data_IF_569951609387
#
_entry.id   IF_569951609387
#
_cell.length_a   1.000
_cell.length_b   1.000
_cell.length_c   1.000
_cell.angle_alpha   90.00
_cell.angle_beta   90.00
_cell.angle_gamma   90.00
#
_symmetry.space_group_name_H-M   'P 1'
#
loop_
_entity.id
_entity.type
_entity.pdbx_description
1 polymer ?
#
# COMPACT_ATOMS: atom_id res chain seq x y z
N UNK A 1 17.55 -80.65 14.80
CA UNK A 1 17.11 -79.74 13.47
C UNK A 1 16.67 -78.78 13.96
N UNK A 2 17.15 -77.73 14.11
CA UNK A 2 17.85 -76.61 13.50
C UNK A 2 17.30 -75.78 12.34
N UNK A 3 16.64 -74.58 11.94
CA UNK A 3 16.55 -73.49 12.53
C UNK A 3 15.40 -72.53 11.86
N UNK A 4 15.29 -71.46 12.88
CA UNK A 4 14.87 -70.36 12.43
C UNK A 4 14.98 -69.43 11.33
N UNK A 5 14.40 -68.54 11.04
CA UNK A 5 14.49 -67.47 10.34
C UNK A 5 13.31 -66.56 10.47
N UNK A 6 13.14 -64.93 11.94
CA UNK A 6 12.13 -64.69 11.68
C UNK A 6 11.91 -63.29 10.75
N UNK A 7 11.00 -62.55 10.86
CA UNK A 7 10.97 -61.32 9.85
C UNK A 7 10.80 -60.59 8.83
N UNK A 8 10.27 -59.56 8.48
CA UNK A 8 9.67 -58.19 8.49
C UNK A 8 8.10 -58.35 7.89
N UNK A 9 7.48 -57.34 8.64
CA UNK A 9 6.62 -56.55 8.92
C UNK A 9 6.67 -55.69 7.11
N UNK A 10 4.90 -55.67 6.99
CA UNK A 10 4.56 -54.55 6.43
C UNK A 10 3.13 -54.14 6.70
N UNK A 11 2.85 -53.74 7.70
CA UNK A 11 1.21 -53.01 7.57
C UNK A 11 0.67 -52.53 6.46
N UNK A 12 -0.53 -52.67 6.35
CA UNK A 12 -1.42 -52.16 5.11
C UNK A 12 -1.21 -50.53 5.69
N UNK A 13 -0.90 -50.10 4.66
CA UNK A 13 -1.14 -48.70 4.03
C UNK A 13 -2.34 -48.65 4.25
N UNK A 14 -2.90 -47.09 5.12
CA UNK A 14 -4.23 -46.56 4.50
C UNK A 14 -4.43 -46.67 3.29
N UNK A 15 -5.51 -46.92 2.65
CA UNK A 15 -5.79 -46.81 1.32
C UNK A 15 -5.68 -44.96 1.31
N UNK A 16 -4.91 -44.59 0.66
CA UNK A 16 -5.29 -43.17 -0.05
C UNK A 16 -5.96 -43.41 -1.05
N UNK A 17 -7.48 -42.70 -0.63
CA UNK A 17 -8.27 -42.81 -1.39
C UNK A 17 -8.19 -41.33 -2.96
N UNK A 18 -7.39 -42.37 -3.79
CA UNK A 18 -7.06 -41.48 -5.12
C UNK A 18 -8.77 -41.41 -5.33
N UNK A 19 -8.93 -39.99 -5.43
CA UNK A 19 -10.00 -39.72 -6.15
C UNK A 19 -11.65 -39.25 -6.17
N UNK A 20 -11.56 -38.80 -4.85
CA UNK A 20 -12.67 -37.74 -4.52
C UNK A 20 -12.37 -36.37 -5.56
N UNK A 21 -13.15 -35.98 -6.14
CA UNK A 21 -13.19 -34.79 -6.37
C UNK A 21 -14.54 -33.79 -5.57
N UNK A 22 -14.45 -32.94 -4.81
CA UNK A 22 -15.40 -31.59 -4.62
C UNK A 22 -15.72 -30.19 -5.90
N UNK A 23 -16.84 -30.09 -5.87
CA UNK A 23 -17.63 -28.86 -6.08
C UNK A 23 -18.06 -27.98 -5.99
N UNK A 24 -17.05 -26.80 -5.82
CA UNK A 24 -17.59 -25.02 -5.14
C UNK A 24 -18.00 -24.59 -5.81
N UNK A 25 -18.24 -23.36 -5.34
CA UNK A 25 -19.24 -22.36 -6.20
C UNK A 25 -18.11 -21.20 -5.89
N UNK A 26 -17.44 -20.53 -6.74
CA UNK A 26 -16.85 -19.60 -7.01
C UNK A 26 -17.54 -18.16 -6.75
N UNK A 27 -17.43 -17.50 -6.14
CA UNK A 27 -18.19 -15.60 -6.29
C UNK A 27 -16.81 -14.84 -6.56
N UNK A 28 -17.32 -13.75 -7.40
CA UNK A 28 -16.08 -12.70 -7.89
C UNK A 28 -16.97 -11.73 -7.55
N UNK A 29 -16.51 -10.54 -6.87
CA UNK A 29 -16.83 -9.46 -6.69
C UNK A 29 -15.54 -8.47 -7.19
N UNK A 30 -16.27 -6.79 -7.46
CA UNK A 30 -15.78 -5.81 -7.78
C UNK A 30 -14.34 -6.16 -8.75
N UNK A 31 -13.29 -5.71 -8.75
CA UNK A 31 -12.44 -5.68 -9.83
C UNK A 31 -11.93 -7.28 -10.12
N UNK A 32 -12.59 -8.17 -9.39
CA UNK A 32 -12.53 -9.80 -9.69
C UNK A 32 -13.13 -10.06 -10.77
N UNK A 33 -14.56 -9.50 -10.82
CA UNK A 33 -15.71 -9.68 -11.43
C UNK A 33 -15.37 -8.83 -12.58
N UNK A 34 -14.97 -7.50 -12.71
CA UNK A 34 -14.34 -7.17 -14.25
C UNK A 34 -13.24 -7.88 -14.94
N UNK A 35 -12.04 -8.45 -14.04
CA UNK A 35 -10.81 -8.88 -14.55
C UNK A 35 -11.61 -10.69 -15.46
N UNK A 36 -13.00 -11.26 -14.76
CA UNK A 36 -13.41 -12.61 -15.39
C UNK A 36 -14.28 -12.66 -16.30
N UNK A 37 -15.12 -11.35 -15.93
CA UNK A 37 -16.40 -11.21 -16.98
C UNK A 37 -17.39 -12.04 -16.49
N UNK A 38 -17.45 -12.71 -15.42
CA UNK A 38 -18.57 -13.83 -14.43
C UNK A 38 -18.16 -13.22 -13.40
N UNK A 39 -19.58 -13.00 -12.76
CA UNK A 39 -20.30 -12.87 -11.21
C UNK A 39 -19.87 -14.11 -10.42
N UNK A 40 -19.93 -15.68 -10.83
CA UNK A 40 -19.83 -16.76 -9.91
C UNK A 40 -19.17 -17.52 -11.72
N UNK A 41 -18.61 -18.83 -10.68
CA UNK A 41 -17.73 -20.00 -11.72
C UNK A 41 -17.91 -21.45 -10.98
N UNK A 42 -18.47 -22.47 -11.08
CA UNK A 42 -18.37 -23.35 -10.34
C UNK A 42 -16.83 -24.01 -10.84
N UNK A 43 -16.30 -24.34 -9.95
CA UNK A 43 -15.06 -25.04 -9.92
C UNK A 43 -15.05 -26.53 -9.37
N UNK A 44 -14.35 -27.38 -9.68
CA UNK A 44 -13.91 -28.66 -9.33
C UNK A 44 -12.51 -28.97 -8.85
N UNK A 45 -12.24 -29.55 -7.89
CA UNK A 45 -10.70 -29.44 -7.10
C UNK A 45 -10.96 -30.69 -6.46
N UNK A 46 -9.62 -31.07 -6.17
CA UNK A 46 -9.43 -32.65 -5.48
C UNK A 46 -9.96 -32.36 -4.13
N UNK A 47 -10.46 -33.46 -3.55
CA UNK A 47 -10.86 -33.97 -1.60
C UNK A 47 -9.63 -33.52 -1.04
N UNK A 48 -9.64 -32.19 -0.10
CA UNK A 48 -8.46 -31.85 0.89
C UNK A 48 -7.55 -30.98 0.38
N UNK A 49 -8.38 -30.04 -1.18
CA UNK A 49 -7.71 -28.98 -1.58
C UNK A 49 -7.91 -27.88 -0.83
N UNK A 50 -6.98 -26.64 -0.71
CA UNK A 50 -7.06 -25.77 -0.23
C UNK A 50 -7.51 -24.19 -0.76
N UNK A 51 -8.22 -23.21 0.04
CA UNK A 51 -8.18 -22.02 -0.78
C UNK A 51 -7.61 -21.58 -1.63
N UNK A 52 -5.96 -21.46 -1.51
CA UNK A 52 -4.93 -21.63 -2.02
C UNK A 52 -4.91 -22.14 -3.13
N UNK A 53 -5.31 -24.00 -3.24
CA UNK A 53 -4.80 -24.57 -4.33
C UNK A 53 -6.25 -24.09 -5.24
N UNK A 54 -7.34 -23.68 -5.02
CA UNK A 54 -8.59 -22.84 -5.68
C UNK A 54 -8.17 -21.92 -6.24
N UNK A 55 -7.19 -20.89 -5.22
CA UNK A 55 -7.05 -19.38 -6.13
C UNK A 55 -5.51 -19.63 -7.38
N UNK A 56 -5.09 -20.48 -6.94
CA UNK A 56 -3.94 -21.09 -7.83
C UNK A 56 -4.80 -21.81 -9.12
N UNK A 57 -6.05 -22.43 -9.04
CA UNK A 57 -6.22 -22.61 -9.70
C UNK A 57 -7.41 -21.97 -11.23
N UNK A 58 -7.63 -20.99 -9.99
CA UNK A 58 -8.69 -19.94 -10.69
C UNK A 58 -7.55 -18.73 -11.47
N UNK A 59 -6.15 -18.68 -10.91
CA UNK A 59 -5.23 -17.39 -11.83
C UNK A 59 -4.61 -18.55 -12.76
N UNK A 60 -4.42 -19.59 -12.73
CA UNK A 60 -4.07 -20.44 -14.06
C UNK A 60 -5.19 -20.14 -15.00
N UNK A 61 -6.41 -20.70 -14.84
CA UNK A 61 -7.68 -20.00 -15.56
C UNK A 61 -8.03 -18.65 -16.17
N UNK A 62 -7.89 -17.98 -15.23
CA UNK A 62 -7.76 -16.21 -15.33
C UNK A 62 -6.36 -15.37 -14.91
N UNK A 63 -5.44 -15.61 -16.29
CA UNK A 63 -3.89 -14.89 -15.72
C UNK A 63 -3.76 -13.27 -15.21
N UNK A 64 -4.49 -12.72 -15.55
CA UNK A 64 -4.74 -11.35 -15.58
C UNK A 64 -5.54 -11.44 -13.82
N UNK A 65 -5.74 -11.98 -12.98
CA UNK A 65 -6.36 -12.37 -11.67
C UNK A 65 -4.72 -12.10 -10.95
N UNK A 66 -3.37 -12.29 -11.90
CA UNK A 66 -2.36 -12.01 -10.85
C UNK A 66 -1.95 -10.66 -9.99
N UNK A 67 -2.39 -10.03 -11.52
CA UNK A 67 -2.49 -8.12 -11.07
C UNK A 67 -3.39 -7.72 -9.39
N UNK A 68 -4.05 -8.49 -9.44
CA UNK A 68 -4.49 -8.31 -7.94
C UNK A 68 -4.56 -9.53 -6.55
N UNK A 69 -3.93 -10.42 -6.65
CA UNK A 69 -3.73 -11.65 -6.71
C UNK A 69 -3.36 -11.50 -4.61
N UNK A 70 -2.53 -10.30 -4.76
CA UNK A 70 -1.65 -9.89 -3.44
C UNK A 70 -2.38 -8.86 -2.58
N UNK A 71 -3.69 -8.58 -2.95
CA UNK A 71 -5.26 -7.64 -2.30
C UNK A 71 -5.89 -8.36 -2.00
N UNK A 72 -6.15 -9.94 -3.06
CA UNK A 72 -7.69 -10.36 -2.57
C UNK A 72 -7.88 -11.10 -1.19
N UNK A 73 -8.82 -10.75 -0.62
CA UNK A 73 -9.41 -11.63 0.37
C UNK A 73 -10.19 -13.10 0.23
N UNK A 74 -10.29 -13.67 0.85
CA UNK A 74 -11.05 -14.92 0.43
C UNK A 74 -12.29 -15.30 1.73
N UNK A 75 -13.30 -15.44 1.59
CA UNK A 75 -13.98 -15.85 2.30
C UNK A 75 -14.60 -17.25 2.26
N UNK A 76 -14.94 -18.03 2.95
CA UNK A 76 -15.86 -19.27 2.49
C UNK A 76 -17.04 -19.68 3.68
N UNK A 77 -17.75 -20.04 2.62
CA UNK A 77 -19.35 -19.94 3.44
C UNK A 77 -19.82 -18.64 4.20
N UNK A 78 -19.29 -17.38 3.71
CA UNK A 78 -19.82 -15.81 4.28
C UNK A 78 -18.70 -15.88 5.24
N UNK A 79 -18.16 -16.41 5.46
CA UNK A 79 -16.81 -16.25 6.70
C UNK A 79 -15.66 -16.00 6.16
N UNK A 80 -14.88 -15.01 6.92
CA UNK A 80 -13.56 -14.57 6.27
C UNK A 80 -12.19 -16.19 6.61
N UNK A 81 -11.44 -16.02 5.35
CA UNK A 81 -10.47 -17.47 5.62
C UNK A 81 -8.96 -17.15 5.28
N UNK A 82 -8.23 -18.70 5.89
CA UNK A 82 -7.33 -18.20 5.11
C UNK A 82 -6.77 -19.25 4.14
N UNK A 83 -5.32 -19.28 3.37
CA UNK A 83 -5.36 -19.72 2.54
C UNK A 83 -5.09 -20.99 2.63
N UNK A 84 -4.98 -21.47 4.08
CA UNK A 84 -5.03 -22.69 4.24
C UNK A 84 -6.03 -23.49 4.50
N UNK A 85 -7.30 -23.34 4.14
CA UNK A 85 -8.80 -24.06 4.83
C UNK A 85 -9.04 -24.56 3.68
N UNK A 86 -9.75 -25.60 3.96
CA UNK A 86 -9.63 -27.14 3.21
C UNK A 86 -10.88 -26.80 2.52
N UNK A 87 -11.79 -26.85 1.21
CA UNK A 87 -12.76 -27.15 0.96
C UNK A 87 -13.56 -27.85 0.80
N UNK A 88 -14.94 -27.95 0.87
CA UNK A 88 -15.76 -28.95 0.83
C UNK A 88 -16.93 -29.31 -0.21
N UNK A 89 -17.38 -30.65 -0.52
CA UNK A 89 -18.23 -30.07 -1.85
C UNK A 89 -19.82 -29.36 -1.62
N UNK A 90 -19.81 -28.30 -2.27
CA UNK A 90 -21.05 -27.79 -2.41
C UNK A 90 -20.86 -26.20 -1.77
N UNK A 91 -19.30 -26.38 -1.07
CA UNK A 91 -18.83 -25.23 -0.37
C UNK A 91 -19.09 -23.87 -1.27
N UNK A 92 -19.36 -22.15 -1.00
CA UNK A 92 -18.92 -21.40 -1.59
C UNK A 92 -17.62 -20.23 -1.11
N UNK A 93 -17.06 -20.44 -1.73
CA UNK A 93 -15.82 -19.64 -2.29
C UNK A 93 -16.32 -18.28 -2.35
N UNK A 94 -15.31 -16.75 -2.08
CA UNK A 94 -16.10 -15.76 -2.43
C UNK A 94 -14.84 -15.08 -2.96
N UNK A 95 -14.16 -14.71 -4.03
CA UNK A 95 -13.07 -13.98 -4.32
C UNK A 95 -13.71 -12.42 -4.18
N UNK A 96 -12.74 -11.73 -3.56
CA UNK A 96 -13.19 -10.45 -2.74
C UNK A 96 -12.06 -9.69 -2.78
N UNK A 97 -11.94 -9.07 -4.63
CA UNK A 97 -10.73 -8.06 -4.41
C UNK A 97 -10.89 -6.68 -3.13
N UNK A 98 -10.05 -5.71 -3.05
CA UNK A 98 -10.21 -4.51 -2.47
C UNK A 98 -11.44 -3.92 -3.19
N UNK A 99 -12.37 -3.89 -2.20
CA UNK A 99 -13.73 -2.58 -3.14
C UNK A 99 -12.74 -1.18 -2.65
N UNK A 100 -13.15 -0.49 -4.25
CA UNK A 100 -12.23 1.22 -3.53
C UNK A 100 -12.76 1.51 -2.41
N UNK A 101 -12.13 2.14 -1.84
CA UNK A 101 -12.33 3.41 -0.26
C UNK A 101 -12.97 2.96 0.65
N UNK A 102 -12.14 1.96 1.40
CA UNK A 102 -12.90 2.12 3.27
C UNK A 102 -13.38 0.68 3.39
N UNK A 103 -12.56 -0.44 3.45
CA UNK A 103 -12.54 -1.75 4.51
C UNK A 103 -11.13 -2.34 3.53
N UNK A 104 -10.52 -2.64 4.73
CA UNK A 104 -9.76 -4.17 5.03
C UNK A 104 -9.76 -4.62 5.89
N UNK A 105 -10.77 -5.65 6.37
CA UNK A 105 -10.96 -6.42 7.57
C UNK A 105 -9.45 -7.87 7.58
N UNK A 106 -8.71 -7.20 7.69
CA UNK A 106 -7.17 -8.67 7.90
C UNK A 106 -6.91 -8.29 9.09
N UNK A 107 -7.20 -9.35 9.84
CA UNK A 107 -7.24 -10.05 11.22
C UNK A 107 -5.51 -10.08 11.41
N UNK A 108 -5.03 -9.29 11.33
CA UNK A 108 -3.61 -9.14 11.61
C UNK A 108 -3.19 -7.46 11.42
N UNK A 109 -3.89 -6.66 11.02
CA UNK A 109 -3.83 -4.84 10.71
C UNK A 109 -3.68 -4.16 12.12
N UNK A 110 -2.26 -4.06 12.19
CA UNK A 110 -2.27 -2.94 13.24
C UNK A 110 -1.25 -3.64 14.22
N UNK A 111 -0.47 -4.66 14.21
CA UNK A 111 0.60 -5.06 14.62
C UNK A 111 2.03 -4.13 14.34
N UNK A 112 2.45 -4.01 12.98
CA UNK A 112 2.94 -3.53 12.20
C UNK A 112 3.28 -2.11 12.42
N UNK A 113 4.76 -1.91 12.96
CA UNK A 113 4.95 -0.25 13.46
C UNK A 113 4.36 1.32 12.34
N UNK A 114 4.35 0.37 11.01
CA UNK A 114 3.87 1.24 10.05
C UNK A 114 2.41 1.51 10.21
N UNK A 115 1.45 0.44 10.09
CA UNK A 115 -0.02 -0.03 10.09
C UNK A 115 -0.29 1.56 11.55
N UNK A 116 0.47 1.33 12.37
CA UNK A 116 -0.27 1.82 13.86
C UNK A 116 0.04 3.29 13.70
N UNK A 117 1.53 3.66 13.11
CA UNK A 117 1.67 5.03 12.88
C UNK A 117 0.84 5.72 11.42
N UNK A 118 0.59 4.73 10.55
CA UNK A 118 -0.23 5.47 9.43
C UNK A 118 -1.66 5.45 9.69
N UNK A 119 -2.43 5.05 10.84
CA UNK A 119 -3.48 4.84 11.05
C UNK A 119 -4.23 6.23 11.98
N UNK A 120 -2.76 7.16 12.67
CA UNK A 120 -3.01 8.20 13.38
C UNK A 120 -2.69 9.61 12.07
N UNK A 121 -2.68 9.41 10.66
CA UNK A 121 -2.51 9.82 9.92
C UNK A 121 -3.88 10.22 9.14
N UNK A 122 -4.40 11.41 8.35
CA UNK A 122 -5.41 11.56 7.54
C UNK A 122 -5.87 10.69 6.35
N UNK A 123 -4.22 10.49 5.81
CA UNK A 123 -3.83 10.04 4.60
C UNK A 123 -3.40 8.49 4.67
N UNK A 124 -5.00 7.38 5.43
CA UNK A 124 -4.25 6.14 5.91
C UNK A 124 -3.46 5.52 4.75
N UNK A 125 -3.84 5.12 3.33
CA UNK A 125 -3.20 4.53 2.35
C UNK A 125 -2.04 5.19 1.45
N UNK A 126 -2.31 6.39 1.40
CA UNK A 126 -1.20 7.10 0.92
C UNK A 126 0.05 7.23 1.70
N UNK A 127 0.06 6.68 3.38
CA UNK A 127 0.99 6.54 4.18
C UNK A 127 1.34 5.11 3.67
N UNK A 128 0.67 4.47 4.16
CA UNK A 128 0.46 2.69 4.29
C UNK A 128 1.41 2.27 2.62
N UNK A 129 1.32 2.93 1.29
CA UNK A 129 1.96 2.63 0.35
C UNK A 129 3.17 3.68 -0.14
N UNK A 130 2.98 4.44 0.26
CA UNK A 130 3.98 5.61 0.16
C UNK A 130 5.47 4.90 1.11
N UNK A 131 5.10 4.11 2.27
CA UNK A 131 6.43 3.64 3.63
C UNK A 131 6.27 2.23 2.86
N UNK A 132 5.37 1.04 2.61
CA UNK A 132 5.76 -0.06 2.21
C UNK A 132 6.34 -0.29 0.67
N UNK A 133 6.06 1.19 -0.20
CA UNK A 133 7.15 0.55 -1.57
C UNK A 133 8.84 1.02 -1.61
N UNK A 134 8.75 1.43 -0.54
CA UNK A 134 10.37 1.57 0.40
C UNK A 134 10.77 0.48 1.21
N UNK A 135 11.86 -0.33 0.68
CA UNK A 135 11.98 -1.44 1.13
C UNK A 135 12.68 -1.09 2.58
N UNK A 136 13.69 0.32 2.94
CA UNK A 136 13.91 0.40 4.38
C UNK A 136 13.09 0.86 5.43
N UNK A 137 11.75 0.93 4.81
CA UNK A 137 10.85 1.17 6.51
C UNK A 137 10.39 -0.26 6.52
N UNK A 138 10.66 -1.29 6.26
CA UNK A 138 10.72 -2.34 6.70
C UNK A 138 11.18 -2.71 8.21
N UNK A 139 12.72 -2.48 7.63
CA UNK A 139 13.29 -2.45 9.03
C UNK A 139 13.48 -1.13 10.26
N UNK A 140 12.65 -0.23 9.85
CA UNK A 140 12.24 0.67 10.76
C UNK A 140 12.06 0.31 12.15
N UNK A 141 12.62 0.37 13.05
CA UNK A 141 11.91 0.09 14.68
C UNK A 141 11.34 1.21 15.28
N UNK A 142 11.21 2.49 14.82
CA UNK A 142 10.44 3.60 15.69
C UNK A 142 9.82 4.57 14.87
N UNK A 143 9.17 5.33 14.72
CA UNK A 143 8.74 6.81 14.54
C UNK A 143 9.31 7.63 13.99
N UNK A 144 10.24 7.93 14.14
CA UNK A 144 11.39 8.74 13.19
C UNK A 144 11.88 8.26 12.11
N UNK A 145 12.54 7.43 12.06
CA UNK A 145 12.95 6.39 10.81
C UNK A 145 12.04 6.43 9.63
N UNK A 146 10.61 6.00 10.41
CA UNK A 146 9.35 5.86 9.32
C UNK A 146 9.33 7.62 8.91
N UNK A 147 9.01 8.38 9.80
CA UNK A 147 9.53 9.70 9.04
C UNK A 147 10.29 10.28 8.42
N UNK A 148 11.41 9.82 8.75
CA UNK A 148 12.84 10.26 8.19
C UNK A 148 12.52 9.57 6.63
N UNK A 149 12.40 8.44 6.50
CA UNK A 149 11.45 7.98 5.28
C UNK A 149 10.75 8.25 4.36
N UNK A 150 9.89 8.90 5.04
CA UNK A 150 8.63 9.61 4.35
C UNK A 150 9.18 11.04 3.70
N UNK A 151 9.98 11.84 4.77
CA UNK A 151 10.48 12.85 3.98
C UNK A 151 11.91 13.04 2.91
N UNK A 152 12.59 11.84 3.47
CA UNK A 152 13.88 11.76 2.51
C UNK A 152 13.33 10.88 0.92
N UNK A 153 12.73 9.90 1.19
CA UNK A 153 12.44 9.04 -0.28
C UNK A 153 11.01 9.24 -0.50
N UNK A 154 10.18 9.89 0.13
CA UNK A 154 8.48 10.30 -0.78
C UNK A 154 8.65 11.93 -0.80
N UNK A 155 8.42 12.76 -0.01
CA UNK A 155 8.18 14.03 -0.18
C UNK A 155 9.00 14.81 -1.07
N UNK A 156 10.52 14.41 -0.97
CA UNK A 156 11.64 14.95 -1.51
C UNK A 156 11.25 14.60 -2.74
N UNK A 157 11.72 13.21 -3.41
CA UNK A 157 11.32 13.03 -4.84
C UNK A 157 9.69 13.30 -5.54
N UNK A 158 8.90 13.27 -4.63
CA UNK A 158 7.49 13.83 -4.88
C UNK A 158 7.87 15.17 -5.51
N UNK A 159 8.60 16.14 -4.87
CA UNK A 159 8.58 17.38 -5.13
C UNK A 159 9.52 18.20 -5.96
N UNK A 160 10.73 16.80 -6.31
CA UNK A 160 11.87 16.95 -7.30
C UNK A 160 10.95 16.52 -8.36
N UNK A 161 10.10 15.51 -9.01
CA UNK A 161 9.25 15.07 -9.94
C UNK A 161 8.65 16.58 -10.26
N UNK A 162 7.80 16.69 -9.56
CA UNK A 162 6.91 18.04 -9.50
C UNK A 162 7.75 19.19 -10.37
N UNK A 163 8.74 19.79 -9.79
CA UNK A 163 9.92 21.02 -10.04
C UNK A 163 10.53 20.28 -11.49
N UNK A 164 10.44 18.71 -12.00
CA UNK A 164 11.13 19.02 -13.02
C UNK A 164 10.03 18.97 -14.24
N UNK A 165 8.75 18.45 -14.22
CA UNK A 165 7.70 18.82 -14.82
C UNK A 165 7.71 20.34 -15.26
N UNK A 166 7.91 21.39 -14.00
CA UNK A 166 7.45 22.72 -14.08
C UNK A 166 8.53 23.24 -15.01
N UNK A 167 9.77 23.15 -15.05
CA UNK A 167 11.08 23.28 -15.61
C UNK A 167 11.15 22.35 -17.10
N UNK A 168 10.31 21.40 -17.37
CA UNK A 168 9.47 21.14 -18.98
C UNK A 168 8.88 22.20 -19.32
N UNK A 169 7.71 22.41 -18.53
CA UNK A 169 6.86 22.89 -19.00
C UNK A 169 7.36 24.40 -19.45
N UNK A 170 8.16 24.87 -18.68
CA UNK A 170 8.75 26.55 -18.90
C UNK A 170 9.53 26.63 -20.24
N UNK A 171 10.52 25.10 -20.47
CA UNK A 171 11.42 25.19 -21.74
C UNK A 171 10.52 25.01 -22.80
N UNK A 172 9.42 24.45 -23.12
CA UNK A 172 8.26 24.21 -23.99
C UNK A 172 7.76 25.60 -24.20
N UNK A 173 8.03 26.76 -23.63
CA UNK A 173 7.18 27.88 -22.82
C UNK A 173 7.40 28.62 -24.75
N UNK A 174 7.62 28.29 -25.67
CA UNK A 174 7.63 29.94 -27.34
C UNK A 174 6.19 29.72 -27.55
N UNK A 175 5.27 29.28 -26.51
CA UNK A 175 3.75 30.11 -27.08
C UNK A 175 2.83 29.65 -25.35
N UNK A 176 3.18 29.63 -24.08
CA UNK A 176 2.84 29.99 -23.29
C UNK A 176 2.32 31.16 -22.93
N UNK A 177 0.67 31.22 -22.41
CA UNK A 177 0.35 32.69 -22.03
C UNK A 177 0.57 32.68 -20.56
N UNK A 178 0.84 34.83 -20.52
CA UNK A 178 1.93 35.06 -19.83
C UNK A 178 1.41 35.17 -18.32
N UNK A 179 0.12 34.76 -18.28
CA UNK A 179 -0.64 34.32 -16.54
C UNK A 179 0.39 32.98 -16.25
N UNK A 180 0.13 31.86 -16.97
CA UNK A 180 0.64 30.40 -17.14
C UNK A 180 2.15 30.64 -16.68
N UNK A 181 2.97 31.35 -17.59
CA UNK A 181 3.71 31.35 -17.31
C UNK A 181 4.66 32.03 -15.98
N UNK A 182 3.37 32.87 -15.76
CA UNK A 182 3.65 33.41 -14.42
C UNK A 182 3.78 32.61 -12.96
N UNK A 183 2.64 31.86 -13.30
CA UNK A 183 2.12 30.85 -12.27
C UNK A 183 3.29 29.88 -12.11
N UNK A 184 3.55 29.20 -13.46
CA UNK A 184 4.54 28.11 -13.38
C UNK A 184 6.01 27.88 -12.78
N UNK A 185 6.30 30.05 -13.34
CA UNK A 185 7.56 30.11 -12.23
C UNK A 185 7.47 30.39 -10.81
N UNK A 186 6.26 30.77 -10.66
CA UNK A 186 6.17 30.95 -9.15
C UNK A 186 6.06 29.75 -8.16
N UNK A 187 5.20 28.95 -8.97
CA UNK A 187 5.73 27.33 -8.25
C UNK A 187 6.93 26.95 -8.33
N UNK A 188 7.87 26.89 -9.82
CA UNK A 188 8.88 26.56 -9.67
C UNK A 188 9.69 27.17 -7.69
N UNK A 189 9.68 28.15 -8.14
CA UNK A 189 10.19 28.90 -6.47
C UNK A 189 9.80 28.16 -5.72
N UNK A 190 8.74 27.88 -5.32
CA UNK A 190 7.83 27.31 -3.68
C UNK A 190 8.41 26.01 -3.79
N UNK A 191 8.19 25.19 -4.87
CA UNK A 191 9.05 23.81 -5.20
C UNK A 191 10.94 23.62 -4.73
N UNK A 192 11.14 24.71 -5.32
CA UNK A 192 12.67 25.07 -5.07
C UNK A 192 12.39 25.22 -3.25
N UNK A 193 11.95 26.00 -2.36
CA UNK A 193 11.35 25.88 -1.23
C UNK A 193 11.47 25.07 -0.54
N UNK A 194 10.58 24.35 -1.08
CA UNK A 194 10.62 22.63 -0.09
C UNK A 194 11.52 21.46 -0.22
N UNK A 195 12.53 21.96 -1.39
CA UNK A 195 13.31 20.97 -1.53
C UNK A 195 14.63 21.58 -1.00
N UNK A 196 14.93 22.60 -0.68
CA UNK A 196 16.04 23.46 -0.75
C UNK A 196 16.00 24.27 0.85
N UNK A 197 14.79 23.85 1.11
CA UNK A 197 14.18 24.70 2.95
C UNK A 197 13.77 23.28 3.52
N UNK A 198 12.04 23.60 3.61
CA UNK A 198 11.22 22.54 4.08
C UNK A 198 11.82 20.82 4.37
N UNK A 199 12.27 20.55 3.40
CA UNK A 199 12.73 19.00 3.54
C UNK A 199 14.25 19.16 4.44
N UNK A 200 15.05 19.81 4.37
CA UNK A 200 16.38 19.81 5.38
C UNK A 200 15.74 20.54 6.58
N UNK A 201 15.09 21.78 6.81
CA UNK A 201 14.77 21.41 8.45
C UNK A 201 14.12 20.21 9.16
N UNK A 202 13.07 20.04 8.18
CA UNK A 202 12.01 18.72 8.85
C UNK A 202 13.30 17.84 9.12
N UNK A 203 14.36 17.10 8.02
CA UNK A 203 15.14 16.35 8.40
C UNK A 203 16.19 16.65 9.77
N UNK A 204 16.63 17.82 9.64
CA UNK A 204 17.66 18.33 10.74
C UNK A 204 16.73 18.33 12.45
N UNK A 205 15.37 19.22 12.34
CA UNK A 205 14.81 18.43 13.35
C UNK A 205 14.45 17.31 13.99
N UNK A 206 14.36 16.39 12.82
CA UNK A 206 14.35 15.36 12.90
C UNK A 206 15.41 14.66 13.96
N UNK A 207 16.31 14.53 13.32
CA UNK A 207 17.68 14.64 13.84
C UNK A 207 18.04 15.19 15.43
N UNK A 208 17.45 16.38 15.68
CA UNK A 208 18.19 17.34 16.89
C UNK A 208 16.82 16.71 17.66
N UNK A 209 15.46 16.38 17.44
CA UNK A 209 14.06 16.18 18.08
C UNK A 209 13.70 17.30 18.23
N UNK A 210 13.85 18.25 17.71
CA UNK A 210 12.83 19.27 17.78
C UNK A 210 11.74 19.25 16.79
N UNK A 211 10.98 18.29 17.47
CA UNK A 211 9.87 18.03 16.40
C UNK A 211 8.57 19.49 16.49
N UNK A 212 8.76 20.32 16.80
CA UNK A 212 8.04 21.75 16.71
C UNK A 212 8.01 21.98 15.04
N UNK A 213 9.84 22.20 15.24
CA UNK A 213 10.29 23.08 13.77
C UNK A 213 10.00 21.51 12.60
N UNK A 214 10.13 19.90 13.17
CA UNK A 214 9.54 19.63 12.03
C UNK A 214 8.49 19.56 11.57
N UNK A 215 7.21 19.66 12.43
CA UNK A 215 5.95 19.64 12.07
C UNK A 215 5.71 20.88 11.48
N UNK A 216 6.28 22.05 11.93
CA UNK A 216 6.53 23.81 11.25
C UNK A 216 7.13 23.29 9.55
N UNK A 217 8.05 22.59 9.35
CA UNK A 217 8.34 22.31 8.15
C UNK A 217 7.82 21.42 7.15
N UNK A 218 6.54 20.76 8.08
CA UNK A 218 5.87 20.19 7.57
C UNK A 218 4.76 20.38 6.24
N UNK A 219 4.03 21.49 7.45
CA UNK A 219 2.82 22.48 7.23
C UNK A 219 3.45 23.42 5.94
N UNK A 220 4.58 23.66 5.95
CA UNK A 220 5.07 25.03 5.25
C UNK A 220 5.22 24.36 3.98
N UNK A 221 5.32 23.31 3.80
CA UNK A 221 5.75 22.38 2.36
C UNK A 221 4.31 21.75 1.39
N UNK A 222 3.64 21.71 2.42
CA UNK A 222 1.60 21.59 2.17
C UNK A 222 1.13 22.63 1.73
N UNK A 223 1.63 23.88 2.52
CA UNK A 223 1.47 25.19 2.17
C UNK A 223 1.86 25.54 0.71
N UNK A 224 3.03 25.28 0.74
CA UNK A 224 3.50 25.67 -0.61
C UNK A 224 2.99 24.74 -1.75
N UNK A 225 2.82 23.72 -1.86
CA UNK A 225 2.10 23.12 -2.69
C UNK A 225 0.95 23.38 -3.14
N UNK A 226 -0.04 23.73 -2.05
CA UNK A 226 -1.13 24.20 -2.41
C UNK A 226 -1.38 25.77 -2.56
N UNK A 227 -0.44 26.56 -2.34
CA UNK A 227 -0.29 27.64 -3.02
C UNK A 227 -0.04 27.89 -4.31
N UNK A 228 0.99 26.68 -4.90
CA UNK A 228 1.14 26.51 -6.34
C UNK A 228 -0.19 26.32 -7.12
N UNK A 229 -0.88 25.23 -6.65
CA UNK A 229 -2.61 24.97 -7.12
C UNK A 229 -2.97 26.70 -7.53
N UNK A 230 -3.23 27.05 -6.37
CA UNK A 230 -3.77 28.28 -6.19
C UNK A 230 -3.51 29.25 -7.32
N UNK A 231 -1.98 30.05 -7.51
CA UNK A 231 -1.36 30.28 -8.44
C UNK A 231 -2.01 30.46 -10.00
N UNK A 232 -2.49 29.21 -10.28
CA UNK A 232 -2.79 28.89 -11.58
C UNK A 232 -4.46 29.79 -12.11
N UNK A 233 -4.32 30.16 -13.38
CA UNK A 233 -6.07 31.07 -13.24
C UNK A 233 -6.88 30.16 -13.99
N UNK A 234 -6.69 28.54 -14.22
CA UNK A 234 -7.64 28.09 -14.85
C UNK A 234 -6.97 26.62 -14.19
N UNK A 235 -7.49 25.50 -14.49
CA UNK A 235 -7.24 24.00 -14.04
C UNK A 235 -5.87 23.74 -14.69
N UNK A 236 -4.88 23.77 -13.43
CA UNK A 236 -3.54 23.98 -12.88
C UNK A 236 -2.79 22.40 -14.10
N UNK A 237 -1.75 21.91 -15.19
CA UNK A 237 -1.20 21.00 -15.19
C UNK A 237 -0.32 20.13 -14.22
N UNK A 238 -0.36 21.04 -13.35
CA UNK A 238 -0.26 20.25 -11.72
C UNK A 238 -0.79 20.03 -10.71
N UNK A 239 -2.20 19.43 -10.97
CA UNK A 239 -3.18 19.31 -10.08
C UNK A 239 -2.78 17.83 -8.97
N UNK A 240 -2.76 17.07 -10.12
CA UNK A 240 -2.35 15.83 -9.47
C UNK A 240 -1.24 15.95 -8.96
N UNK A 241 -0.12 16.18 -9.02
CA UNK A 241 0.66 16.34 -8.33
C UNK A 241 1.07 17.27 -7.09
N UNK A 242 0.86 18.45 -7.51
CA UNK A 242 0.43 19.39 -6.40
C UNK A 242 -0.15 18.54 -4.59
N UNK A 243 -1.56 17.93 -5.16
CA UNK A 243 -1.94 17.18 -4.34
C UNK A 243 -1.12 16.02 -3.52
N UNK A 244 -0.86 15.54 -4.54
CA UNK A 244 0.52 14.36 -3.76
C UNK A 244 1.36 14.99 -2.34
N UNK A 245 2.10 15.79 -3.15
CA UNK A 245 3.03 16.56 -2.16
C UNK A 245 2.62 17.43 -1.14
N UNK A 246 1.30 18.25 -1.20
CA UNK A 246 0.83 18.23 0.08
C UNK A 246 0.31 17.02 0.96
N UNK A 247 -0.59 16.36 0.44
CA UNK A 247 -1.11 15.04 1.21
C UNK A 247 0.31 14.30 1.57
N UNK A 248 1.22 13.84 1.39
CA UNK A 248 2.31 13.46 1.75
C UNK A 248 3.16 14.65 2.81
N UNK A 249 2.70 15.57 2.71
CA UNK A 249 3.52 16.87 3.72
C UNK A 249 2.94 16.63 4.93
N UNK A 250 1.16 16.84 4.65
CA UNK A 250 0.59 16.40 5.65
C UNK A 250 0.59 15.36 6.30
N UNK A 251 0.89 13.87 5.71
CA UNK A 251 1.12 12.21 6.48
C UNK A 251 1.92 13.02 7.43
N UNK A 252 3.39 13.62 6.87
CA UNK A 252 4.40 13.51 7.59
C UNK A 252 4.46 14.51 9.62
N UNK A 253 3.64 15.53 8.76
CA UNK A 253 3.23 16.26 9.82
C UNK A 253 2.62 15.63 10.83
N UNK A 254 1.56 14.69 10.50
CA UNK A 254 0.87 14.00 11.39
C UNK A 254 1.38 13.06 12.10
N UNK A 255 2.79 12.60 11.47
CA UNK A 255 3.44 11.37 11.55
C UNK A 255 4.59 12.09 13.13
N UNK A 256 5.11 13.48 12.51
CA UNK A 256 5.58 14.21 13.45
C UNK A 256 5.02 14.62 14.94
N UNK A 257 3.75 14.81 14.92
CA UNK A 257 2.76 14.79 15.92
C UNK A 257 2.98 13.91 17.00
N UNK A 258 2.84 12.39 16.39
CA UNK A 258 3.24 11.13 17.01
C UNK A 258 4.23 11.26 18.18
N UNK A 259 5.33 11.56 17.67
CA UNK A 259 6.49 12.30 18.10
C UNK A 259 6.37 13.00 19.38
N UNK A 260 5.33 14.09 18.78
CA UNK A 260 5.17 15.06 20.16
C UNK A 260 4.75 14.77 21.20
N UNK A 261 3.80 14.30 20.74
CA UNK A 261 2.68 13.33 22.10
C UNK A 261 3.09 12.33 22.90
N UNK A 262 4.25 11.96 22.38
CA UNK A 262 4.94 10.35 22.77
C UNK A 262 6.30 10.67 24.24
N UNK A 263 5.89 10.28 25.53
CA UNK A 263 6.60 10.50 26.39
C UNK A 263 8.43 9.88 25.67
N UNK A 264 8.07 8.44 24.61
CA UNK A 264 9.62 8.14 24.58
C UNK A 264 10.44 9.01 23.90
N UNK A 265 10.11 10.43 22.94
CA UNK A 265 10.66 11.68 22.49
C UNK A 265 10.68 12.75 22.81
N UNK A 266 10.06 12.55 24.55
CA UNK A 266 10.34 13.57 25.63
C UNK A 266 11.80 14.42 26.17
N UNK A 267 12.48 13.28 25.67
CA UNK A 267 13.90 13.42 26.86
C UNK A 267 15.20 12.67 25.84
N UNK A 268 15.54 13.64 25.56
CA UNK A 268 17.27 13.76 25.64
C UNK A 268 17.54 15.39 24.91
#
# INVERSE_FOLDING_TARGET
MESESQNNSLVGTPVVDEGSSVQIKVLFFARARDITGLPELPLVVSSGSTTEDCLNKLVAKFPNLQDIRGCIVLALNEEYTTESAIVKDKDELAIIPPISDAFRPTLFLGRTLIEKTCRQTPFYELCLWSLKSHPESRDADDVKKLTQIMVDSVLKTKAMDTLDLIDELLQDGIALEPAMQRALTSCAERYNAIIKGDVPEIVEALKTGDYKFAEKGSNDAAMEANSCEMDFPSKSPLTDMNMVVHDVSVVTSSMVKIMLHSPIYRSK
#
